data_IF_100068728017
#
_entry.id   IF_100068728017
#
_cell.length_a   1.000
_cell.length_b   1.000
_cell.length_c   1.000
_cell.angle_alpha   90.00
_cell.angle_beta   90.00
_cell.angle_gamma   90.00
#
_symmetry.space_group_name_H-M   'P 1'
#
loop_
_entity.id
_entity.type
_entity.pdbx_description
1 polymer ?
#
# COMPACT_ATOMS: atom_id res chain seq x y z
N UNK A 1 -22.80 -10.52 -14.05
CA UNK A 1 -21.77 -9.69 -14.30
C UNK A 1 -20.92 -9.26 -13.05
N UNK A 2 -19.35 -9.13 -13.14
CA UNK A 2 -18.53 -9.08 -12.58
C UNK A 2 -18.97 -7.79 -12.14
N UNK A 3 -18.36 -7.48 -10.51
CA UNK A 3 -18.75 -5.95 -9.42
C UNK A 3 -17.36 -5.74 -9.83
N UNK A 4 -16.30 -6.24 -9.90
CA UNK A 4 -15.03 -5.76 -10.23
C UNK A 4 -15.05 -5.82 -11.89
N UNK A 5 -15.58 -4.61 -12.48
CA UNK A 5 -15.00 -4.07 -13.76
C UNK A 5 -13.22 -3.63 -14.09
N UNK A 6 -12.59 -4.44 -12.89
CA UNK A 6 -11.03 -4.24 -12.86
C UNK A 6 -10.14 -5.08 -14.03
N UNK A 7 -10.88 -4.96 -15.14
CA UNK A 7 -9.89 -5.64 -15.87
C UNK A 7 -8.67 -4.43 -16.18
N UNK A 8 -7.71 -3.82 -15.55
CA UNK A 8 -6.61 -3.60 -16.08
C UNK A 8 -5.81 -4.08 -16.79
N UNK A 9 -5.77 -3.83 -17.38
CA UNK A 9 -4.66 -4.67 -18.80
C UNK A 9 -3.19 -4.17 -17.73
N UNK A 10 -2.75 -5.65 -17.84
CA UNK A 10 -2.03 -6.16 -17.24
C UNK A 10 -1.70 -6.31 -16.15
N UNK A 11 -2.94 -6.43 -15.02
CA UNK A 11 -3.21 -7.20 -14.15
C UNK A 11 -3.66 -8.16 -13.68
N UNK A 12 -3.74 -8.87 -12.81
CA UNK A 12 -4.41 -9.91 -12.24
C UNK A 12 -6.25 -9.89 -12.21
N UNK A 13 -7.29 -10.41 -12.30
CA UNK A 13 -8.03 -10.32 -11.84
C UNK A 13 -8.58 -10.94 -10.91
N UNK A 14 -9.07 -10.13 -9.58
CA UNK A 14 -9.08 -10.65 -8.61
C UNK A 14 -10.13 -11.62 -8.57
N UNK A 15 -9.92 -12.44 -7.42
CA UNK A 15 -11.13 -14.03 -7.21
C UNK A 15 -12.42 -12.86 -6.55
N UNK A 16 -13.49 -13.60 -6.90
CA UNK A 16 -14.76 -13.40 -6.32
C UNK A 16 -15.30 -14.21 -6.05
N UNK A 17 -15.63 -14.22 -4.48
CA UNK A 17 -17.09 -14.82 -3.53
C UNK A 17 -18.25 -14.32 -3.43
N UNK A 18 -19.50 -14.28 -3.05
CA UNK A 18 -20.54 -13.78 -2.68
C UNK A 18 -21.37 -14.15 -1.45
N UNK A 19 -21.54 -13.28 -0.77
CA UNK A 19 -21.98 -13.88 0.60
C UNK A 19 -23.72 -13.07 0.90
N UNK A 20 -24.20 -13.58 1.34
CA UNK A 20 -26.03 -13.13 1.78
C UNK A 20 -26.22 -12.94 3.10
N UNK A 21 -25.65 -13.85 4.45
CA UNK A 21 -25.52 -13.68 5.81
C UNK A 21 -23.88 -14.05 6.55
N UNK A 22 -23.79 -13.90 7.35
CA UNK A 22 -22.63 -13.68 8.48
C UNK A 22 -22.61 -15.17 8.66
N UNK A 23 -23.21 -16.35 8.39
CA UNK A 23 -22.92 -17.62 8.50
C UNK A 23 -21.99 -18.12 6.95
N UNK A 24 -22.71 -17.49 6.18
CA UNK A 24 -21.75 -17.85 4.74
C UNK A 24 -20.51 -17.36 4.52
N UNK A 25 -20.90 -16.17 5.44
CA UNK A 25 -19.04 -15.34 5.43
C UNK A 25 -18.46 -16.32 6.27
N UNK A 26 -18.80 -16.97 7.56
CA UNK A 26 -17.45 -17.16 8.65
C UNK A 26 -17.07 -18.72 7.89
N UNK A 27 -18.13 -19.53 7.18
CA UNK A 27 -18.15 -20.59 6.40
C UNK A 27 -16.61 -20.07 5.43
N UNK A 28 -16.83 -19.21 4.78
CA UNK A 28 -15.07 -18.97 3.44
C UNK A 28 -13.97 -19.00 4.48
N UNK A 29 -14.09 -18.73 5.78
CA UNK A 29 -12.84 -19.32 6.68
C UNK A 29 -12.09 -20.10 7.55
N UNK A 30 -13.59 -20.85 7.41
CA UNK A 30 -13.60 -22.50 8.57
C UNK A 30 -12.49 -23.20 7.48
N UNK A 31 -12.26 -23.35 6.59
CA UNK A 31 -11.11 -24.51 5.95
C UNK A 31 -9.56 -23.68 6.12
N UNK A 32 -9.50 -22.45 7.06
CA UNK A 32 -7.89 -21.69 6.84
C UNK A 32 -7.12 -21.86 5.43
N UNK A 33 -8.18 -21.60 4.10
CA UNK A 33 -7.33 -21.26 3.24
C UNK A 33 -7.37 -19.32 3.29
N UNK A 34 -7.25 -18.65 4.06
CA UNK A 34 -7.40 -17.33 4.86
C UNK A 34 -6.42 -17.11 5.97
N UNK A 35 -5.59 -18.44 6.72
CA UNK A 35 -5.29 -17.75 7.69
C UNK A 35 -3.57 -16.95 7.68
N UNK A 36 -3.05 -16.62 6.49
CA UNK A 36 -1.77 -15.94 6.15
C UNK A 36 -2.72 -14.79 4.96
N UNK A 37 -3.61 -14.05 5.50
CA UNK A 37 -4.25 -13.05 4.72
C UNK A 37 -4.86 -11.96 5.63
N UNK A 38 -4.96 -10.25 5.15
CA UNK A 38 -5.08 -9.21 5.77
C UNK A 38 -6.41 -8.55 4.76
N UNK A 39 -7.38 -8.11 5.27
CA UNK A 39 -8.62 -8.46 5.24
C UNK A 39 -9.06 -6.17 5.09
N UNK A 40 -9.43 -5.83 4.24
CA UNK A 40 -10.27 -4.42 4.21
C UNK A 40 -11.85 -4.51 3.93
N UNK A 41 -12.45 -3.93 4.98
CA UNK A 41 -13.69 -3.76 4.23
C UNK A 41 -14.14 -2.28 3.92
N UNK A 42 -14.86 -1.94 3.03
CA UNK A 42 -15.11 -1.01 2.28
C UNK A 42 -16.61 -1.10 1.88
N UNK A 43 -17.48 0.09 2.34
CA UNK A 43 -19.24 -0.01 2.12
C UNK A 43 -19.73 0.42 0.93
N UNK A 44 -18.76 0.65 -0.28
CA UNK A 44 -19.33 0.29 -1.88
C UNK A 44 -17.89 -0.41 -2.14
N UNK A 45 -17.86 0.13 -3.83
CA UNK A 45 -16.62 -0.69 -4.92
C UNK A 45 -16.05 0.68 -5.19
N UNK A 46 -15.12 1.45 -3.81
CA UNK A 46 -13.96 1.96 -4.99
C UNK A 46 -13.07 1.32 -6.44
N UNK A 47 -12.67 2.63 -6.95
CA UNK A 47 -12.14 1.86 -7.99
C UNK A 47 -10.59 1.24 -7.76
N UNK A 48 -10.21 1.82 -6.65
CA UNK A 48 -8.91 1.65 -6.27
C UNK A 48 -8.74 1.36 -4.51
N UNK A 49 -8.06 0.91 -4.46
CA UNK A 49 -7.39 0.49 -3.07
C UNK A 49 -6.48 1.72 -2.32
N UNK A 50 -6.88 3.20 -2.14
CA UNK A 50 -5.92 4.05 -1.96
C UNK A 50 -6.14 4.79 -0.38
N UNK A 51 -4.93 5.23 0.02
CA UNK A 51 -4.71 5.95 1.12
C UNK A 51 -4.96 7.33 0.85
N UNK A 52 -5.84 7.75 2.66
CA UNK A 52 -6.27 9.13 2.53
C UNK A 52 -5.61 10.33 2.05
N UNK A 53 -4.36 10.35 1.63
CA UNK A 53 -3.37 11.17 1.49
C UNK A 53 -3.49 11.53 0.03
N UNK A 54 -3.79 10.25 -1.18
CA UNK A 54 -3.66 10.37 -2.37
C UNK A 54 -5.35 10.50 -2.89
N UNK A 55 -6.30 10.37 -2.45
CA UNK A 55 -7.37 10.01 -2.58
C UNK A 55 -8.27 11.08 -3.79
N UNK A 56 -7.91 12.38 -3.13
CA UNK A 56 -7.93 13.91 -3.60
C UNK A 56 -7.32 14.22 -4.53
N UNK A 57 -5.73 13.47 -4.94
CA UNK A 57 -4.86 13.67 -6.04
C UNK A 57 -5.04 12.21 -7.11
N UNK A 58 -5.57 11.42 -6.79
CA UNK A 58 -5.26 10.22 -8.01
C UNK A 58 -6.26 10.88 -8.96
N UNK A 59 -5.39 10.39 -10.41
CA UNK A 59 -6.25 10.46 -11.90
C UNK A 59 -6.43 11.98 -12.06
N UNK A 60 -6.08 13.05 -11.33
CA UNK A 60 -6.51 14.58 -11.81
C UNK A 60 -5.47 15.54 -11.34
N UNK A 61 -5.63 16.66 -12.56
CA UNK A 61 -4.59 17.41 -12.52
C UNK A 61 -5.14 18.53 -11.44
N UNK A 62 -5.33 18.26 -9.92
CA UNK A 62 -5.99 19.10 -9.68
C UNK A 62 -4.62 20.40 -9.31
N UNK A 63 -5.04 21.57 -9.71
CA UNK A 63 -4.59 22.30 -9.29
C UNK A 63 -3.27 22.68 -9.54
N UNK A 64 -2.45 23.15 -10.26
CA UNK A 64 -0.80 22.78 -11.11
C UNK A 64 0.06 23.41 -10.30
N UNK A 65 -0.02 24.28 -8.84
CA UNK A 65 0.64 25.19 -8.06
C UNK A 65 0.84 24.98 -6.64
N UNK A 66 0.43 23.84 -6.15
CA UNK A 66 0.32 23.62 -4.73
C UNK A 66 1.02 21.92 -4.43
N UNK A 67 2.26 22.18 -3.45
CA UNK A 67 2.36 20.76 -2.96
C UNK A 67 1.16 19.93 -2.38
N UNK A 68 1.11 18.60 -2.54
CA UNK A 68 0.32 17.67 -1.93
C UNK A 68 -0.07 17.89 -0.43
N UNK A 69 -0.74 19.03 -0.10
CA UNK A 69 -1.09 19.27 1.43
C UNK A 69 -1.35 18.61 2.56
N UNK A 70 -0.65 17.16 2.44
CA UNK A 70 -1.15 16.23 3.36
C UNK A 70 0.59 16.28 3.64
N UNK A 71 1.67 16.38 3.30
CA UNK A 71 2.86 16.38 3.64
C UNK A 71 2.92 17.70 4.41
N UNK A 72 2.52 18.79 4.35
CA UNK A 72 2.56 20.10 4.80
C UNK A 72 1.67 19.98 6.36
N UNK A 73 0.54 19.21 6.36
CA UNK A 73 0.07 18.78 7.18
C UNK A 73 0.51 18.14 7.95
N UNK A 74 1.15 17.35 8.05
CA UNK A 74 1.67 16.29 8.85
C UNK A 74 2.86 17.05 9.56
N UNK A 75 3.79 17.34 9.01
CA UNK A 75 4.84 18.36 9.22
C UNK A 75 4.48 19.43 10.51
N UNK A 76 3.33 20.21 10.08
CA UNK A 76 2.77 21.52 11.10
C UNK A 76 1.80 20.39 12.26
N UNK A 77 1.52 19.85 11.86
CA UNK A 77 0.71 18.42 13.02
C UNK A 77 2.19 18.23 13.82
N UNK A 78 3.13 17.68 13.45
CA UNK A 78 4.40 17.66 14.47
C UNK A 78 4.68 18.45 15.29
N UNK A 79 4.95 19.64 14.26
CA UNK A 79 5.79 20.87 15.11
C UNK A 79 4.84 21.41 16.67
N UNK A 80 3.60 21.21 16.43
CA UNK A 80 2.40 21.53 16.95
C UNK A 80 2.23 20.99 18.22
N UNK A 81 2.75 19.18 17.89
CA UNK A 81 2.31 18.52 19.30
C UNK A 81 3.35 17.60 19.69
N UNK A 82 4.39 17.17 18.84
CA UNK A 82 5.38 16.48 19.01
C UNK A 82 5.54 16.81 21.23
N UNK A 83 5.87 18.24 21.58
CA UNK A 83 6.67 18.29 22.58
C UNK A 83 5.14 17.74 23.53
N UNK A 84 4.09 17.79 23.19
CA UNK A 84 3.06 17.19 24.04
C UNK A 84 2.81 15.04 24.13
N UNK A 85 3.57 15.17 23.15
CA UNK A 85 3.43 13.83 22.97
C UNK A 85 4.28 12.73 23.67
N UNK A 86 3.93 11.46 24.30
CA UNK A 86 5.07 10.71 24.87
C UNK A 86 6.09 9.62 23.77
N UNK A 87 7.05 9.14 24.00
CA UNK A 87 8.26 8.54 23.63
C UNK A 87 7.26 7.47 22.60
N UNK A 88 6.78 6.29 22.77
CA UNK A 88 6.17 6.23 21.47
C UNK A 88 4.66 6.36 20.29
N UNK A 89 4.30 7.57 21.30
CA UNK A 89 3.21 8.20 20.12
C UNK A 89 4.75 9.17 19.17
N UNK A 90 5.81 9.55 19.24
CA UNK A 90 6.64 10.08 18.84
C UNK A 90 7.21 9.36 17.59
N UNK A 91 7.90 8.11 18.30
CA UNK A 91 8.36 6.98 17.62
C UNK A 91 7.35 6.44 16.25
N UNK A 92 6.29 6.73 16.94
CA UNK A 92 4.74 5.86 16.28
C UNK A 92 4.12 6.79 15.20
N UNK A 93 4.65 8.19 14.89
CA UNK A 93 4.01 9.50 15.11
C UNK A 93 3.13 9.38 13.18
N UNK A 94 3.54 8.69 12.61
CA UNK A 94 2.81 8.04 11.34
C UNK A 94 1.14 7.89 11.63
N UNK A 95 0.98 6.91 12.09
CA UNK A 95 -0.05 6.33 12.84
C UNK A 95 -0.81 7.09 13.94
N UNK A 96 -0.30 7.94 14.85
CA UNK A 96 -0.60 8.52 15.31
C UNK A 96 -1.80 9.93 15.04
N UNK A 97 -0.63 10.14 13.53
CA UNK A 97 -1.32 11.12 12.71
C UNK A 97 -2.15 11.12 12.36
N UNK A 98 -2.32 9.39 11.71
CA UNK A 98 -3.72 9.36 10.83
C UNK A 98 -4.73 8.87 11.85
N UNK A 99 -4.45 8.45 13.21
CA UNK A 99 -5.41 8.56 14.26
C UNK A 99 -6.18 9.39 14.57
N UNK A 100 -5.61 10.82 14.70
CA UNK A 100 -6.27 12.11 14.90
C UNK A 100 -6.37 12.83 13.49
N UNK A 101 -6.79 12.08 12.65
CA UNK A 101 -7.16 12.46 11.22
C UNK A 101 -6.36 12.94 10.37
N UNK A 102 -5.19 13.31 10.44
CA UNK A 102 -4.29 13.48 9.06
C UNK A 102 -4.26 12.92 8.29
N UNK A 103 -4.15 13.50 7.22
CA UNK A 103 -4.29 12.32 6.18
C UNK A 103 -3.12 11.48 6.03
N UNK A 104 -2.75 10.81 5.79
CA UNK A 104 -1.14 9.95 5.83
C UNK A 104 -1.39 8.91 4.14
N UNK A 105 -0.54 8.37 4.17
CA UNK A 105 -0.33 7.66 3.15
C UNK A 105 -0.43 5.87 3.72
N UNK A 106 -1.07 5.58 4.80
CA UNK A 106 -1.36 4.32 5.32
C UNK A 106 -2.93 4.02 4.85
N UNK A 107 -2.73 2.71 4.57
CA UNK A 107 -4.16 2.21 4.20
C UNK A 107 -4.63 1.32 5.55
N UNK A 108 -5.56 1.60 6.28
CA UNK A 108 -5.83 0.57 7.17
C UNK A 108 -6.90 -0.96 6.87
N UNK A 109 -6.48 -1.87 7.11
CA UNK A 109 -6.34 -3.23 7.04
C UNK A 109 -6.17 -3.97 8.64
N UNK A 110 -7.06 -5.01 8.30
CA UNK A 110 -7.14 -5.96 9.64
C UNK A 110 -6.93 -6.91 9.34
N UNK A 111 -6.06 -7.73 10.81
CA UNK A 111 -6.18 -9.35 10.46
C UNK A 111 -7.15 -10.02 11.20
N UNK A 112 -8.45 -9.45 11.42
CA UNK A 112 -9.64 -10.08 11.53
C UNK A 112 -10.72 -9.64 10.66
N UNK A 113 -10.90 -11.14 10.08
CA UNK A 113 -12.69 -10.90 8.43
C UNK A 113 -13.54 -10.15 8.99
N UNK A 114 -13.85 -10.61 10.35
CA UNK A 114 -14.95 -10.20 11.13
C UNK A 114 -15.18 -8.80 11.07
N UNK A 115 -14.11 -7.84 11.51
CA UNK A 115 -13.60 -6.56 11.52
C UNK A 115 -13.55 -5.66 10.21
N UNK A 116 -13.29 -6.52 9.19
CA UNK A 116 -13.39 -6.21 7.83
C UNK A 116 -14.98 -6.04 7.68
N UNK A 117 -15.68 -7.41 7.10
CA UNK A 117 -16.74 -7.46 7.16
C UNK A 117 -17.70 -6.18 8.03
N UNK A 118 -17.64 -5.69 9.27
CA UNK A 118 -18.28 -5.00 9.98
C UNK A 118 -17.99 -3.38 9.23
N UNK A 119 -16.50 -3.15 8.66
CA UNK A 119 -16.63 -1.92 7.52
C UNK A 119 -17.13 -2.13 6.56
N UNK A 120 -17.05 -3.45 5.68
CA UNK A 120 -17.99 -3.84 4.67
C UNK A 120 -19.41 -2.83 4.62
N UNK A 121 -19.98 -3.29 6.01
CA UNK A 121 -21.35 -3.37 6.48
C UNK A 121 -21.94 -1.93 6.48
N UNK A 122 -21.05 -0.90 6.75
CA UNK A 122 -21.13 0.80 7.14
C UNK A 122 -22.35 1.10 6.26
N UNK A 123 -23.18 2.09 6.62
CA UNK A 123 -23.99 2.78 5.92
C UNK A 123 -23.43 3.30 4.66
N UNK A 124 -23.65 3.69 3.58
CA UNK A 124 -22.95 4.24 2.18
C UNK A 124 -24.43 4.99 1.80
N UNK A 125 -23.69 6.33 1.10
CA UNK A 125 -24.88 6.99 0.42
C UNK A 125 -23.96 8.12 -0.56
N UNK A 126 -23.90 7.92 -1.67
CA UNK A 126 -23.38 8.82 -2.65
C UNK A 126 -23.90 10.48 -2.36
N UNK A 127 -23.39 11.16 -1.83
CA UNK A 127 -23.26 12.79 -1.62
C UNK A 127 -22.96 13.25 -3.06
N UNK A 128 -23.16 12.96 -4.18
CA UNK A 128 -22.53 13.80 -5.46
C UNK A 128 -22.99 13.45 -6.91
N UNK A 129 -23.23 14.50 -7.68
CA UNK A 129 -23.90 14.57 -8.87
C UNK A 129 -22.96 14.59 -10.05
N UNK A 130 -21.39 14.84 -10.20
CA UNK A 130 -20.72 15.08 -10.82
C UNK A 130 -19.43 14.18 -11.52
N UNK A 131 -19.18 13.01 -10.52
CA UNK A 131 -18.28 12.09 -11.21
C UNK A 131 -18.80 10.57 -11.98
N UNK A 132 -18.41 10.08 -12.57
CA UNK A 132 -19.09 9.18 -13.45
C UNK A 132 -19.97 7.95 -12.23
N UNK A 133 -20.91 8.47 -12.22
CA UNK A 133 -22.02 7.73 -11.28
C UNK A 133 -22.30 6.22 -11.34
N UNK A 134 -21.72 5.66 -12.31
CA UNK A 134 -22.31 4.66 -12.84
C UNK A 134 -21.74 2.96 -12.08
N UNK A 135 -20.35 3.14 -10.92
CA UNK A 135 -19.71 1.95 -10.54
C UNK A 135 -20.12 1.67 -8.94
N UNK A 136 -20.56 2.83 -8.09
CA UNK A 136 -20.62 2.39 -6.60
C UNK A 136 -21.97 1.93 -6.12
N UNK A 137 -21.57 1.11 -5.34
CA UNK A 137 -23.02 0.03 -4.74
C UNK A 137 -23.69 0.50 -3.67
N UNK A 138 -24.40 1.06 -3.48
CA UNK A 138 -24.94 1.24 -2.45
C UNK A 138 -25.24 0.63 -1.15
N UNK A 139 -25.73 -0.66 -1.86
CA UNK A 139 -26.20 -1.60 -0.62
C UNK A 139 -25.47 -3.35 -1.08
N UNK A 140 -24.45 -3.04 -1.68
CA UNK A 140 -23.32 -4.32 -1.78
C UNK A 140 -22.48 -3.25 -0.69
N UNK A 141 -21.18 -4.29 0.29
CA UNK A 141 -20.34 -4.02 0.70
C UNK A 141 -19.09 -4.58 0.20
N UNK A 142 -17.87 -4.48 0.02
CA UNK A 142 -16.85 -5.44 -0.56
C UNK A 142 -15.69 -5.41 0.69
N UNK A 143 -15.14 -6.56 1.13
CA UNK A 143 -13.61 -7.10 1.59
C UNK A 143 -12.55 -7.42 0.72
N UNK A 144 -11.67 -6.72 0.65
CA UNK A 144 -11.09 -7.08 0.18
C UNK A 144 -10.29 -7.64 0.95
N UNK A 145 -9.33 -8.66 0.07
CA UNK A 145 -8.16 -9.31 0.64
C UNK A 145 -6.87 -10.16 0.13
N UNK A 146 -6.08 -9.66 0.96
CA UNK A 146 -4.63 -9.51 0.28
C UNK A 146 -3.85 -10.67 0.91
N UNK A 147 -3.13 -11.97 -0.16
CA UNK A 147 -2.23 -13.00 0.95
C UNK A 147 -0.85 -11.84 1.58
N UNK A 148 -0.73 -12.17 2.93
CA UNK A 148 0.19 -11.46 3.62
C UNK A 148 1.61 -11.64 3.29
N UNK A 149 2.36 -11.64 1.90
CA UNK A 149 3.08 -11.45 1.03
C UNK A 149 4.13 -9.94 0.64
N UNK A 150 4.25 -9.58 2.08
CA UNK A 150 4.73 -8.36 2.47
C UNK A 150 5.95 -8.23 3.11
N UNK A 151 6.50 -6.69 2.72
CA UNK A 151 7.64 -6.35 3.74
C UNK A 151 7.11 -5.60 4.65
N UNK A 152 7.19 -6.10 5.53
CA UNK A 152 7.17 -5.36 7.36
C UNK A 152 8.34 -4.57 7.01
N UNK A 153 7.88 -3.14 7.30
CA UNK A 153 9.29 -2.01 7.04
C UNK A 153 9.04 -1.18 8.36
N UNK A 154 8.28 -1.58 9.52
CA UNK A 154 8.00 -0.67 11.02
C UNK A 154 9.14 -0.27 10.98
N UNK A 155 9.93 -1.02 11.33
CA UNK A 155 11.52 -0.74 11.78
C UNK A 155 12.21 0.61 11.06
N UNK A 156 12.28 0.44 9.54
CA UNK A 156 12.79 1.08 8.68
C UNK A 156 12.29 2.48 9.21
N UNK A 157 10.43 2.45 8.99
CA UNK A 157 9.97 3.75 9.20
C UNK A 157 10.11 4.35 9.99
N UNK A 158 10.54 3.65 11.06
CA UNK A 158 10.63 3.98 12.53
C UNK A 158 11.67 5.04 13.02
N UNK A 159 12.70 4.23 12.37
CA UNK A 159 14.34 4.35 12.22
C UNK A 159 14.74 6.20 11.68
N UNK A 160 13.35 6.35 10.62
CA UNK A 160 13.86 6.93 9.76
C UNK A 160 13.13 8.52 9.69
N UNK A 161 12.16 8.38 10.62
CA UNK A 161 11.20 9.37 11.34
C UNK A 161 9.78 9.79 10.57
N UNK A 162 9.49 8.80 9.93
CA UNK A 162 9.00 8.55 9.00
C UNK A 162 8.72 9.38 7.55
N UNK A 163 10.23 9.54 7.23
CA UNK A 163 10.56 10.04 6.21
C UNK A 163 9.78 9.19 5.12
N UNK A 164 9.95 9.63 3.50
CA UNK A 164 9.72 9.12 2.27
C UNK A 164 10.49 8.22 1.98
N UNK A 165 10.35 6.97 2.12
CA UNK A 165 11.06 5.47 1.88
C UNK A 165 11.47 5.82 0.53
N UNK A 166 10.43 5.98 -0.42
CA UNK A 166 11.38 6.00 -2.39
C UNK A 166 12.02 7.02 -2.06
N UNK A 167 12.54 8.33 -1.61
CA UNK A 167 13.09 9.26 -2.15
C UNK A 167 14.04 8.78 -0.79
N UNK A 168 14.52 8.64 0.60
CA UNK A 168 15.35 7.57 0.79
C UNK A 168 16.09 6.67 -0.33
N UNK A 169 15.42 5.83 -0.82
CA UNK A 169 15.79 4.71 -1.82
C UNK A 169 16.59 5.15 -3.03
N UNK A 170 15.85 6.53 -3.32
CA UNK A 170 16.25 7.16 -4.67
C UNK A 170 17.93 7.79 -4.24
N UNK A 171 17.67 8.44 -3.05
CA UNK A 171 19.45 9.53 -2.78
C UNK A 171 20.05 7.81 -2.35
N UNK A 172 20.28 7.16 -1.65
CA UNK A 172 20.42 6.39 -0.74
C UNK A 172 20.79 6.86 0.22
N UNK A 173 19.91 7.67 0.78
CA UNK A 173 20.37 8.53 2.52
C UNK A 173 20.01 7.45 3.88
N UNK A 174 21.15 8.09 4.63
CA UNK A 174 21.04 7.08 5.60
C UNK A 174 21.78 5.80 5.52
N UNK A 175 21.94 5.23 4.49
CA UNK A 175 22.58 3.73 4.05
C UNK A 175 21.04 2.78 3.69
N UNK A 176 19.89 3.58 3.49
CA UNK A 176 18.61 3.12 3.39
C UNK A 176 18.83 1.49 2.68
N UNK A 177 19.43 1.20 1.71
CA UNK A 177 19.78 0.71 0.69
C UNK A 177 19.88 -0.96 1.73
N UNK A 178 21.20 -0.51 2.93
CA UNK A 178 22.01 -1.37 3.70
C UNK A 178 20.41 -1.79 4.74
N UNK A 179 20.06 -0.92 5.13
CA UNK A 179 18.82 -0.93 6.09
C UNK A 179 18.04 -1.99 5.97
N UNK A 180 17.12 -1.50 4.57
CA UNK A 180 16.38 -2.77 4.05
C UNK A 180 16.81 -3.82 3.07
N UNK A 181 18.20 -4.50 3.02
CA UNK A 181 18.26 -5.21 2.18
C UNK A 181 18.01 -6.69 2.66
N UNK A 182 18.21 -6.96 4.16
CA UNK A 182 17.73 -8.14 4.64
C UNK A 182 16.39 -8.44 4.69
N UNK A 183 15.55 -7.73 4.60
CA UNK A 183 13.93 -7.75 4.63
C UNK A 183 13.81 -8.14 3.17
N UNK A 184 14.22 -7.43 2.02
CA UNK A 184 14.22 -7.88 0.96
C UNK A 184 15.00 -9.51 0.44
N UNK A 185 16.03 -9.56 0.97
CA UNK A 185 16.45 -11.06 1.21
C UNK A 185 15.75 -11.93 1.28
N UNK A 186 14.72 -11.79 2.36
CA UNK A 186 14.38 -12.62 3.08
C UNK A 186 12.57 -12.51 2.46
N UNK A 187 12.01 -11.91 1.81
CA UNK A 187 11.70 -11.39 1.06
C UNK A 187 11.17 -12.26 -0.04
N UNK A 188 12.35 -12.50 -1.48
CA UNK A 188 12.44 -13.33 -2.07
C UNK A 188 12.81 -14.47 -1.59
N UNK A 189 13.71 -14.75 -0.99
CA UNK A 189 13.82 -16.63 0.07
C UNK A 189 12.29 -17.33 0.14
N UNK A 190 11.27 -16.00 0.66
CA UNK A 190 9.94 -16.65 1.20
C UNK A 190 9.04 -16.62 0.12
N UNK A 191 9.36 -16.00 -1.18
CA UNK A 191 8.20 -15.63 -1.72
C UNK A 191 8.91 -15.03 -3.51
N UNK A 192 9.75 -16.06 -3.87
CA UNK A 192 10.65 -15.83 -5.23
C UNK A 192 9.92 -15.53 -6.39
N UNK A 193 8.63 -16.50 -6.63
CA UNK A 193 8.18 -15.85 -7.93
C UNK A 193 7.58 -14.77 -7.58
N UNK A 194 7.23 -13.80 -6.59
CA UNK A 194 6.28 -12.85 -6.46
C UNK A 194 7.67 -11.94 -6.90
N UNK A 195 8.77 -11.99 -5.91
CA UNK A 195 10.07 -10.75 -6.34
C UNK A 195 10.49 -10.65 -7.79
N UNK A 196 10.47 -11.99 -8.21
CA UNK A 196 10.84 -12.42 -9.72
C UNK A 196 9.76 -11.57 -10.56
N UNK A 197 8.35 -11.11 -10.36
CA UNK A 197 6.96 -10.58 -10.85
C UNK A 197 7.84 -8.79 -10.89
N UNK A 198 7.75 -8.37 -9.46
CA UNK A 198 8.36 -7.44 -9.10
C UNK A 198 9.47 -6.93 -9.93
N UNK A 199 10.80 -7.45 -10.47
CA UNK A 199 12.12 -7.37 -10.80
C UNK A 199 11.57 -7.29 -12.83
N UNK A 200 10.98 -8.01 -12.95
CA UNK A 200 10.17 -8.45 -14.61
C UNK A 200 9.57 -6.97 -14.62
N UNK A 201 8.59 -6.57 -14.11
CA UNK A 201 7.80 -5.26 -13.82
C UNK A 201 8.80 -3.92 -14.02
N UNK A 202 9.92 -3.63 -13.05
CA UNK A 202 10.74 -3.15 -12.96
C UNK A 202 11.60 -2.78 -14.16
N UNK A 203 12.05 -4.11 -14.73
CA UNK A 203 12.61 -3.90 -16.15
C UNK A 203 11.91 -3.24 -16.84
N UNK A 204 10.48 -3.73 -17.05
CA UNK A 204 10.31 -4.03 -18.38
C UNK A 204 9.56 -2.45 -18.17
N UNK A 205 9.64 -1.97 -17.35
CA UNK A 205 8.94 -0.50 -16.65
C UNK A 205 10.33 0.87 -17.00
N UNK A 206 11.13 0.01 -16.66
CA UNK A 206 12.53 0.94 -16.88
C UNK A 206 12.66 1.44 -18.68
N UNK A 207 12.80 -0.09 -19.23
CA UNK A 207 13.10 -0.40 -20.74
C UNK A 207 11.78 0.67 -21.33
N UNK A 208 10.38 0.44 -21.02
CA UNK A 208 9.63 1.16 -21.89
C UNK A 208 9.46 2.45 -21.66
N UNK A 209 9.72 3.05 -20.56
CA UNK A 209 9.47 4.33 -20.63
C UNK A 209 11.06 5.27 -20.59
N UNK A 210 12.08 4.57 -20.37
CA UNK A 210 13.21 5.41 -20.21
C UNK A 210 14.24 4.95 -21.78
N UNK A 211 14.06 3.37 -22.37
CA UNK A 211 14.73 3.58 -23.47
C UNK A 211 14.13 3.51 -24.75
N UNK A 212 13.26 3.08 -24.86
CA UNK A 212 12.00 3.47 -25.79
C UNK A 212 11.44 4.56 -26.18
N UNK A 213 11.53 5.22 -24.91
CA UNK A 213 10.76 6.56 -24.59
C UNK A 213 9.38 6.33 -25.33
N UNK A 214 8.85 5.17 -25.10
CA UNK A 214 6.87 4.96 -25.28
C UNK A 214 6.19 5.47 -24.17
N UNK A 215 5.02 5.68 -24.91
CA UNK A 215 4.08 6.45 -24.23
C UNK A 215 2.95 6.05 -24.60
N UNK A 216 3.13 4.81 -25.96
CA UNK A 216 1.72 4.61 -26.26
C UNK A 216 1.75 3.15 -27.29
N UNK A 217 2.77 2.36 -26.80
CA UNK A 217 2.97 1.18 -27.43
C UNK A 217 2.43 -0.24 -26.28
N UNK A 218 2.67 -1.16 -27.08
CA UNK A 218 2.35 -2.44 -25.79
C UNK A 218 3.48 -2.48 -25.35
N UNK A 219 4.12 -3.26 -24.04
CA UNK A 219 4.84 -3.14 -22.99
C UNK A 219 5.45 -4.83 -23.97
N UNK A 220 6.54 -4.66 -23.99
CA UNK A 220 7.00 -5.93 -24.52
C UNK A 220 8.15 -6.09 -23.34
N UNK A 221 7.96 -7.38 -22.73
CA UNK A 221 9.17 -7.84 -21.82
C UNK A 221 10.20 -8.39 -22.43
N UNK A 222 11.28 -8.65 -22.17
CA UNK A 222 12.42 -8.68 -22.98
C UNK A 222 13.42 -9.58 -21.38
N UNK A 223 12.89 -9.77 -20.59
CA UNK A 223 13.06 -9.80 -19.13
C UNK A 223 13.36 -11.56 -19.24
N UNK A 224 14.32 -12.14 -19.01
CA UNK A 224 14.72 -13.82 -18.87
C UNK A 224 13.52 -14.33 -18.16
N UNK A 225 13.16 -15.66 -18.52
CA UNK A 225 11.95 -16.37 -18.10
C UNK A 225 12.76 -16.87 -16.23
N UNK A 226 11.80 -17.24 -15.08
CA UNK A 226 12.32 -17.51 -14.11
C UNK A 226 12.74 -18.40 -13.85
N UNK A 227 12.69 -19.65 -15.04
CA UNK A 227 13.47 -21.20 -14.75
C UNK A 227 14.05 -21.20 -13.28
N UNK A 228 13.55 -21.37 -12.06
CA UNK A 228 13.88 -21.49 -10.84
C UNK A 228 14.87 -20.69 -10.53
N UNK A 229 14.90 -19.74 -10.45
CA UNK A 229 16.25 -18.64 -10.38
C UNK A 229 17.13 -18.54 -11.13
N UNK A 230 17.24 -19.02 -12.62
CA UNK A 230 18.49 -19.14 -13.21
C UNK A 230 18.56 -17.50 -13.76
N UNK A 231 17.29 -16.98 -13.79
CA UNK A 231 17.24 -15.82 -14.62
C UNK A 231 18.14 -14.77 -14.33
N UNK A 232 18.89 -15.12 -13.14
CA UNK A 232 19.52 -14.02 -12.20
C UNK A 232 21.01 -14.38 -12.83
N UNK A 233 21.46 -15.44 -13.63
CA UNK A 233 22.51 -15.26 -13.94
C UNK A 233 22.76 -14.47 -15.55
N UNK A 234 21.46 -14.29 -16.19
CA UNK A 234 21.28 -14.06 -17.45
C UNK A 234 21.11 -11.87 -17.03
N UNK A 235 20.89 -11.88 -16.01
CA UNK A 235 20.78 -10.23 -15.90
C UNK A 235 22.36 -9.78 -15.65
N UNK A 236 23.35 -10.47 -15.51
CA UNK A 236 24.62 -9.68 -15.44
C UNK A 236 24.89 -9.15 -16.95
N UNK A 237 24.33 -9.73 -18.09
CA UNK A 237 24.93 -8.91 -19.32
C UNK A 237 23.40 -8.01 -19.80
N UNK A 238 22.69 -7.75 -18.48
CA UNK A 238 21.16 -6.57 -19.39
C UNK A 238 22.05 -5.34 -18.54
N UNK A 239 22.40 -5.25 -17.53
CA UNK A 239 22.75 -4.13 -16.54
C UNK A 239 24.37 -3.57 -16.52
N UNK A 240 25.30 -4.82 -17.47
CA UNK A 240 26.67 -4.23 -17.87
C UNK A 240 27.09 -3.32 -16.71
N UNK A 241 27.59 -4.07 -15.57
CA UNK A 241 27.80 -3.26 -14.31
C UNK A 241 28.43 -1.54 -14.73
N UNK A 242 27.49 -0.84 -14.34
CA UNK A 242 28.61 0.78 -14.06
C UNK A 242 28.64 0.67 -12.73
N UNK A 243 30.02 -0.13 -12.44
CA UNK A 243 30.95 0.06 -11.09
C UNK A 243 30.99 1.54 -10.66
N UNK A 244 30.14 2.10 -10.64
CA UNK A 244 29.90 3.54 -10.02
C UNK A 244 30.73 3.24 -8.09
N UNK A 245 31.33 4.03 -7.90
CA UNK A 245 32.11 4.02 -6.78
C UNK A 245 31.14 4.03 -5.49
N UNK A 246 29.80 4.43 -5.67
CA UNK A 246 28.71 4.31 -5.02
C UNK A 246 28.23 3.31 -4.65
N UNK A 247 27.63 2.46 -6.17
CA UNK A 247 27.36 0.97 -5.87
C UNK A 247 28.38 0.03 -5.29
N UNK A 248 29.99 0.11 -5.15
CA UNK A 248 30.87 -0.74 -4.46
C UNK A 248 30.74 -0.23 -2.93
N UNK A 249 30.49 1.04 -2.50
CA UNK A 249 30.87 1.32 -1.38
C UNK A 249 29.52 0.48 -0.74
N UNK A 250 28.45 0.91 -1.13
CA UNK A 250 27.05 0.00 -0.71
C UNK A 250 26.69 -1.33 -0.50
N UNK A 251 27.66 -1.87 -1.79
CA UNK A 251 27.89 -3.53 -1.80
C UNK A 251 29.04 -4.14 -0.52
N UNK A 252 30.44 -3.11 -0.24
CA UNK A 252 31.05 -3.27 1.06
C UNK A 252 30.53 -3.02 1.99
N UNK A 253 29.39 -2.05 1.99
CA UNK A 253 28.69 -2.51 3.57
C UNK A 253 27.71 -3.04 3.76
N UNK A 254 26.70 -3.48 2.65
CA UNK A 254 26.26 -5.04 2.88
C UNK A 254 26.60 -6.38 3.12
N UNK A 255 28.34 -6.30 2.33
CA UNK A 255 29.16 -7.58 2.77
C UNK A 255 29.19 -7.70 4.43
N UNK A 256 29.85 -6.42 4.98
CA UNK A 256 29.88 -5.93 6.27
C UNK A 256 28.84 -6.66 7.26
N UNK A 257 27.68 -5.93 7.18
CA UNK A 257 26.85 -6.30 7.67
C UNK A 257 26.34 -7.55 7.17
N UNK A 258 25.87 -8.15 6.63
CA UNK A 258 25.03 -9.37 6.11
C UNK A 258 25.81 -10.71 5.65
N UNK A 259 27.35 -10.44 5.81
CA UNK A 259 28.43 -11.64 5.97
C UNK A 259 28.07 -12.12 4.05
N UNK A 260 27.85 -11.39 2.86
CA UNK A 260 27.11 -11.44 2.00
C UNK A 260 26.34 -10.72 1.32
N UNK A 261 26.36 -10.95 0.08
CA UNK A 261 24.97 -10.07 -0.77
C UNK A 261 24.75 -11.34 -2.16
N UNK A 262 23.46 -11.10 -2.66
CA UNK A 262 22.81 -11.84 -3.81
C UNK A 262 22.76 -11.38 -4.68
N UNK A 263 23.67 -11.41 -6.20
CA UNK A 263 23.12 -10.67 -7.05
C UNK A 263 21.81 -9.63 -7.33
N UNK A 264 20.80 -10.84 -7.21
CA UNK A 264 19.63 -10.44 -7.89
C UNK A 264 18.95 -9.30 -7.27
N UNK A 265 19.34 -9.42 -5.91
CA UNK A 265 18.42 -8.26 -4.73
C UNK A 265 19.76 -6.94 -5.21
N UNK A 266 20.68 -7.01 -5.92
CA UNK A 266 21.68 -5.88 -5.70
C UNK A 266 20.87 -5.22 -6.92
N UNK A 267 20.98 -6.25 -8.06
CA UNK A 267 20.69 -5.49 -9.30
C UNK A 267 19.19 -4.97 -9.39
N UNK A 268 18.12 -5.58 -8.34
CA UNK A 268 17.10 -4.59 -8.34
C UNK A 268 17.08 -3.54 -7.51
N UNK A 269 18.05 -3.65 -6.92
CA UNK A 269 17.91 -2.09 -5.67
C UNK A 269 19.02 -1.23 -6.91
N UNK A 270 19.36 -1.31 -7.56
CA UNK A 270 20.53 -0.79 -8.71
C UNK A 270 19.30 -0.05 -9.77
N UNK A 271 18.22 -0.85 -9.96
CA UNK A 271 17.74 -0.38 -11.03
C UNK A 271 16.50 0.37 -10.49
N UNK A 272 16.02 -0.24 -9.45
CA UNK A 272 15.04 0.61 -8.53
C UNK A 272 15.14 1.87 -8.50
N UNK A 273 16.62 2.38 -8.12
CA UNK A 273 17.13 3.33 -7.61
C UNK A 273 17.30 4.33 -9.18
N UNK A 274 17.99 3.55 -10.23
CA UNK A 274 17.81 4.61 -11.62
C UNK A 274 16.46 5.20 -11.81
N UNK A 275 15.31 3.82 -11.59
CA UNK A 275 14.06 3.92 -12.42
C UNK A 275 13.46 5.39 -11.36
N UNK A 276 13.62 5.25 -9.80
CA UNK A 276 13.10 6.17 -9.32
C UNK A 276 13.71 8.01 -9.85
N UNK A 277 14.82 8.05 -9.82
CA UNK A 277 15.31 9.10 -10.30
C UNK A 277 15.36 9.86 -11.25
N UNK A 278 15.19 8.64 -12.51
CA UNK A 278 14.71 9.12 -13.57
C UNK A 278 13.22 9.35 -13.94
N UNK A 279 12.43 8.98 -13.25
CA UNK A 279 11.06 9.10 -12.84
C UNK A 279 10.75 10.89 -12.49
N UNK A 280 12.10 11.60 -12.06
CA UNK A 280 11.97 12.79 -11.46
C UNK A 280 12.02 14.33 -13.05
N UNK A 281 12.70 13.55 -13.62
CA UNK A 281 13.61 14.00 -15.16
C UNK A 281 12.42 13.82 -16.42
N UNK A 282 11.73 12.58 -16.20
CA UNK A 282 10.48 12.09 -17.36
C UNK A 282 9.58 13.06 -17.70
N UNK A 283 9.38 13.24 -18.79
CA UNK A 283 8.21 14.51 -19.77
C UNK A 283 7.03 14.02 -19.24
N UNK A 284 6.71 12.86 -19.27
CA UNK A 284 5.34 12.35 -18.95
C UNK A 284 5.12 11.35 -17.58
N UNK A 285 4.29 12.07 -16.77
CA UNK A 285 3.99 11.35 -15.48
C UNK A 285 4.01 10.32 -15.57
N UNK A 286 4.82 9.26 -14.56
CA UNK A 286 4.31 7.84 -14.16
C UNK A 286 3.62 7.94 -12.38
N UNK A 287 2.58 7.48 -12.64
CA UNK A 287 1.67 7.68 -11.68
C UNK A 287 1.55 6.39 -11.21
N UNK A 288 1.74 5.37 -11.34
CA UNK A 288 1.22 3.69 -10.97
C UNK A 288 2.98 3.31 -10.42
N UNK A 289 3.34 3.11 -9.19
CA UNK A 289 4.55 2.09 -9.30
C UNK A 289 4.24 0.72 -9.04
N UNK A 290 4.02 -0.63 -10.06
CA UNK A 290 3.63 -1.55 -10.15
C UNK A 290 5.01 -2.90 -9.46
N UNK A 291 6.30 -1.72 -9.83
CA UNK A 291 7.43 -2.74 -9.40
C UNK A 291 7.89 -2.89 -8.33
N UNK A 292 7.01 -2.32 -6.98
CA UNK A 292 7.96 -2.92 -5.79
C UNK A 292 6.78 -3.42 -4.83
N UNK A 293 7.35 -4.23 -4.00
CA UNK A 293 6.36 -5.20 -3.06
C UNK A 293 5.77 -4.73 -2.32
N UNK A 294 4.43 -4.76 -2.02
CA UNK A 294 3.93 -3.97 -1.11
C UNK A 294 4.33 -3.84 0.51
N UNK A 295 4.55 -2.80 1.07
CA UNK A 295 4.86 -2.49 2.35
C UNK A 295 3.99 -2.67 3.00
N UNK A 296 3.75 -3.50 4.67
CA UNK A 296 3.74 -3.19 5.92
C UNK A 296 3.62 -2.01 7.04
N UNK A 297 3.06 -1.88 7.67
CA UNK A 297 3.77 -1.30 9.09
C UNK A 297 2.60 -1.52 10.04
N UNK A 298 3.74 -1.65 11.12
CA UNK A 298 2.82 -2.73 12.16
C UNK A 298 3.16 -1.81 13.30
N UNK A 299 3.28 -0.25 13.76
CA UNK A 299 3.54 -0.05 15.37
C UNK A 299 2.88 -0.50 16.28
N UNK A 300 3.30 -0.42 17.57
CA UNK A 300 3.03 -0.57 18.38
C UNK A 300 1.44 0.51 19.00
N UNK A 301 -0.06 -0.07 18.89
CA UNK A 301 -1.25 0.77 18.96
C UNK A 301 -1.78 1.27 20.26
N UNK A 302 -0.97 2.57 20.60
CA UNK A 302 -0.96 2.94 22.09
C UNK A 302 -2.42 3.06 22.53
N UNK A 303 -3.61 3.34 21.35
CA UNK A 303 -4.80 3.58 21.39
C UNK A 303 -5.82 2.23 21.18
N UNK A 304 -6.70 2.13 21.84
CA UNK A 304 -7.98 1.48 21.97
C UNK A 304 -8.10 0.80 20.50
N UNK A 305 -8.95 2.22 19.59
CA UNK A 305 -8.97 1.71 18.11
C UNK A 305 -8.13 1.21 17.75
N UNK A 306 -7.44 1.09 17.83
CA UNK A 306 -5.93 0.24 17.24
C UNK A 306 -5.88 -1.54 17.39
N UNK A 307 -5.72 -1.64 18.45
CA UNK A 307 -5.97 -2.95 19.32
C UNK A 307 -7.11 -3.51 18.99
N UNK A 308 -8.55 -2.92 19.36
CA UNK A 308 -9.66 -3.80 18.94
C UNK A 308 -9.95 -3.98 17.42
N UNK A 309 -9.43 -3.09 16.68
CA UNK A 309 -9.38 -3.31 14.67
C UNK A 309 -8.24 -4.68 14.97
N UNK A 310 -7.47 -4.92 15.61
CA UNK A 310 -6.14 -6.07 15.35
C UNK A 310 -5.28 -5.35 13.81
N UNK A 311 -5.88 -4.04 14.10
CA UNK A 311 -5.08 -3.22 12.77
C UNK A 311 -3.88 -2.87 11.95
N UNK A 312 -3.58 -3.09 11.25
CA UNK A 312 -2.27 -3.53 9.89
C UNK A 312 -2.30 -2.12 9.23
N UNK A 313 -1.53 -1.80 8.83
CA UNK A 313 -1.23 -0.76 7.89
C UNK A 313 -0.55 -1.21 6.58
N UNK A 314 -1.23 -1.14 5.40
CA UNK A 314 -0.06 -1.18 4.44
C UNK A 314 0.39 0.62 4.66
N UNK A 315 2.03 0.46 3.78
CA UNK A 315 2.66 1.51 3.77
C UNK A 315 2.04 2.26 2.22
N UNK A 316 1.38 2.94 1.59
CA UNK A 316 0.93 2.65 0.57
C UNK A 316 2.68 3.76 0.10
N UNK A 317 3.49 3.05 -0.67
CA UNK A 317 4.77 3.87 -1.23
C UNK A 317 4.22 5.11 -1.94
N UNK A 318 5.21 6.33 -2.05
CA UNK A 318 5.09 6.85 -3.11
C UNK A 318 6.05 7.89 -2.92
N UNK A 319 6.07 8.25 -4.51
CA UNK A 319 7.80 9.42 -5.03
C UNK A 319 6.28 11.04 -5.65
N UNK A 320 6.56 11.65 -4.49
CA UNK A 320 6.40 13.05 -4.94
C UNK A 320 7.40 14.25 -5.49
N UNK A 321 7.21 14.75 -6.41
CA UNK A 321 8.09 15.79 -7.45
C UNK A 321 7.29 16.65 -8.38
N UNK A 322 8.27 17.63 -8.21
CA UNK A 322 7.80 18.80 -9.52
C UNK A 322 7.69 18.51 -10.85
N UNK A 323 7.25 17.94 -11.77
CA UNK A 323 8.01 17.71 -13.39
C UNK A 323 8.08 19.23 -13.99
N UNK A 324 9.06 18.58 -15.63
CA UNK A 324 9.85 20.28 -15.66
C UNK A 324 9.28 21.02 -16.91
N UNK A 325 8.47 20.34 -17.19
CA UNK A 325 7.45 20.69 -18.60
C UNK A 325 6.79 22.06 -18.06
N UNK A 326 6.17 21.67 -17.35
CA UNK A 326 4.71 22.42 -16.77
C UNK A 326 4.37 22.70 -15.27
N UNK A 327 5.41 22.62 -14.53
CA UNK A 327 6.11 23.28 -13.08
C UNK A 327 4.52 22.15 -12.34
N UNK A 328 4.33 21.33 -13.00
CA UNK A 328 3.26 20.62 -11.94
C UNK A 328 3.80 19.11 -11.03
N UNK A 329 3.24 19.39 -9.91
CA UNK A 329 3.11 18.67 -8.61
C UNK A 329 2.67 17.03 -9.27
N UNK A 330 3.77 16.06 -9.21
CA UNK A 330 3.25 14.61 -9.74
C UNK A 330 3.62 14.08 -8.84
N UNK A 331 2.77 12.81 -8.14
CA UNK A 331 2.47 12.04 -6.95
C UNK A 331 2.42 10.32 -8.02
N UNK A 332 3.63 9.89 -7.93
CA UNK A 332 3.74 8.28 -8.40
C UNK A 332 3.45 7.52 -7.17
N UNK A 333 2.89 6.71 -6.96
CA UNK A 333 1.91 5.62 -5.54
C UNK A 333 2.33 4.55 -6.33
N UNK A 334 2.60 3.60 -5.37
CA UNK A 334 2.10 2.09 -5.32
C UNK A 334 0.89 1.88 -5.16
N UNK A 335 0.62 1.16 -6.39
CA UNK A 335 -1.15 0.25 -6.08
C UNK A 335 -0.84 -1.07 -5.53
N UNK A 336 -1.97 -0.62 -4.75
CA UNK A 336 -2.41 -1.84 -3.77
C UNK A 336 -3.44 -2.65 -4.18
N UNK A 337 -3.33 -3.64 -5.05
CA UNK A 337 -4.21 -4.35 -5.39
C UNK A 337 -4.08 -5.67 -4.85
N UNK A 338 -6.37 -6.37 -4.84
CA UNK A 338 -6.28 -7.91 -3.79
C UNK A 338 -6.08 -8.31 -4.49
N UNK A 339 -5.67 -9.55 -4.12
CA UNK A 339 -5.76 -11.00 -4.57
C UNK A 339 -7.42 -11.77 -4.66
N UNK A 340 -8.09 -11.32 -3.81
CA UNK A 340 -9.65 -11.80 -3.69
C UNK A 340 -10.47 -10.91 -3.17
N UNK A 341 -11.97 -11.33 -3.94
CA UNK A 341 -12.15 -10.17 -2.92
C UNK A 341 -14.09 -10.22 -3.08
N UNK A 342 -14.90 -10.22 -1.53
CA UNK A 342 -15.68 -10.90 -1.17
C UNK A 342 -16.77 -9.77 -1.11
N UNK A 343 -18.13 -10.29 -2.25
CA UNK A 343 -19.22 -8.95 -2.24
C UNK A 343 -19.93 -9.06 -1.40
N UNK A 344 -20.56 -8.95 -0.22
CA UNK A 344 -21.50 -8.48 0.88
C UNK A 344 -22.90 -7.92 0.48
N UNK A 345 -23.63 -8.92 0.34
CA UNK A 345 -25.48 -8.41 0.33
C UNK A 345 -25.71 -8.49 1.29
N UNK A 346 -27.03 -7.92 1.90
CA UNK A 346 -27.77 -7.49 3.23
C UNK A 346 -26.79 -6.75 4.22
N UNK A 347 -26.01 -6.00 3.94
CA UNK A 347 -25.43 -4.90 4.61
C UNK A 347 -26.31 -4.66 6.18
N UNK A 348 -27.41 -4.33 6.44
CA UNK A 348 -28.07 -4.06 7.49
C UNK A 348 -28.52 -4.93 8.45
N UNK A 349 -29.07 -6.36 7.78
CA UNK A 349 -28.37 -7.95 8.09
C UNK A 349 -27.80 -8.05 9.15
N UNK A 350 -26.43 -8.19 8.43
CA UNK A 350 -25.42 -8.44 8.39
C UNK A 350 -24.90 -7.51 10.11
N UNK A 351 -24.79 -6.68 9.87
CA UNK A 351 -24.17 -5.56 10.49
C UNK A 351 -25.50 -5.24 11.89
N UNK A 352 -26.50 -5.93 12.32
CA UNK A 352 -27.28 -6.37 12.89
C UNK A 352 -26.75 -7.17 13.92
N UNK A 353 -26.44 -8.86 12.93
CA UNK A 353 -26.37 -10.02 13.43
C UNK A 353 -24.77 -9.94 14.46
N UNK A 354 -23.33 -8.81 13.47
CA UNK A 354 -22.22 -8.45 14.43
C UNK A 354 -22.89 -7.81 15.49
N UNK A 355 -23.16 -6.90 15.48
CA UNK A 355 -23.67 -5.95 16.67
C UNK A 355 -24.45 -6.69 17.91
N UNK A 356 -25.09 -8.13 17.87
CA UNK A 356 -25.91 -9.15 18.44
C UNK A 356 -24.60 -9.62 19.23
N UNK A 357 -23.12 -10.59 18.26
CA UNK A 357 -22.50 -10.90 18.77
C UNK A 357 -20.95 -9.91 19.23
N UNK A 358 -21.31 -8.47 19.52
CA UNK A 358 -20.23 -7.73 19.42
C UNK A 358 -19.21 -6.88 19.20
N UNK A 359 -19.02 -7.00 17.86
CA UNK A 359 -19.04 -6.59 17.08
C UNK A 359 -19.43 -5.58 16.47
N UNK A 360 -19.42 -4.35 17.25
CA UNK A 360 -19.87 -2.65 16.74
C UNK A 360 -19.36 -1.87 17.05
N UNK A 361 -19.63 -0.35 16.65
CA UNK A 361 -18.92 0.98 16.79
C UNK A 361 -18.47 0.87 18.36
N UNK A 362 -19.07 1.10 19.72
CA UNK A 362 -18.19 0.45 20.94
C UNK A 362 -16.83 -0.30 20.99
N UNK A 363 -17.08 -1.35 20.24
CA UNK A 363 -15.74 -2.41 20.20
C UNK A 363 -14.94 -1.95 19.32
N UNK A 364 -15.64 -1.50 17.84
CA UNK A 364 -14.17 -0.99 17.42
C UNK A 364 -13.72 0.13 17.58
N UNK A 365 -14.05 1.09 17.88
CA UNK A 365 -13.40 2.90 18.25
C UNK A 365 -13.01 2.49 19.42
N UNK A 366 -13.94 2.22 20.52
CA UNK A 366 -13.17 1.85 22.27
C UNK A 366 -13.15 3.52 23.01
N UNK A 367 -12.93 4.75 21.99
CA UNK A 367 -12.87 5.49 22.72
C UNK A 367 -14.41 6.21 22.87
N UNK A 368 -14.50 7.25 24.47
CA UNK A 368 -15.73 7.68 24.76
C UNK A 368 -17.09 8.23 24.54
N UNK A 369 -16.43 8.62 23.06
CA UNK A 369 -17.12 9.53 22.54
C UNK A 369 -18.22 8.48 21.18
N UNK A 370 -17.37 7.67 21.10
CA UNK A 370 -18.36 6.13 20.42
C UNK A 370 -18.83 5.45 21.11
N UNK A 371 -18.49 4.80 22.33
CA UNK A 371 -19.36 4.35 23.45
C UNK A 371 -20.19 5.26 23.56
N UNK A 372 -20.75 6.37 23.75
CA UNK A 372 -21.67 7.06 24.14
C UNK A 372 -22.68 7.63 22.95
N UNK A 373 -22.21 7.40 21.96
CA UNK A 373 -22.94 7.84 20.81
C UNK A 373 -23.81 6.04 20.32
N UNK A 374 -22.85 5.03 20.42
CA UNK A 374 -23.44 4.18 20.45
C UNK A 374 -24.54 3.93 21.14
N UNK A 375 -24.24 4.18 22.45
CA UNK A 375 -25.75 4.21 24.09
C UNK A 375 -26.62 4.61 23.58
N UNK A 376 -26.61 6.09 22.96
CA UNK A 376 -27.46 7.27 22.45
C UNK A 376 -28.21 6.30 21.34
N UNK A 377 -27.77 6.09 20.52
CA UNK A 377 -28.29 5.64 19.73
C UNK A 377 -29.26 4.29 19.55
N UNK A 378 -28.91 3.82 21.01
CA UNK A 378 -29.96 2.29 20.73
C UNK A 378 -31.22 2.89 21.81
N UNK A 379 -31.22 3.87 22.14
CA UNK A 379 -32.49 4.39 22.47
C UNK A 379 -33.33 5.79 21.58
N UNK A 380 -32.81 6.33 20.53
CA UNK A 380 -33.85 6.70 19.97
C UNK A 380 -34.61 5.26 18.83
#
# INVERSE_FOLDING_TARGET
MSYLRKKINGLPVPKEYKVKSLSDYIKLFSDGNFDNCIFRGEPTNYGDIISSAFRNYSNTFVNPKKEYPFIKMKEEFKREIFHKINQDERINFLAFAQHHGIPTNLVDFTRTPLVALYFACQPYKSNNTHLLQEDFDENKGFVHILENKLIDITDVITKNEDKNILKLIASNEYDILVDIYGYFTKYETEHPLEFYEYFKQLHDDYVYYFINNSIDTQKKSNFPDYSEGDYKFKLFDIYEYIESDDIKLINSKIEKVYGGYTLGILEYFILLRKFLNNIVDYTEPIWWLNCIPNFTYSPILSFERGRNQQGLFIYQAFLSFTEKVYDTPVLAQQRIWPDKTIIIENKEKILAELDFIGINQKFIYGDYDNIANYIKNKYK
#
